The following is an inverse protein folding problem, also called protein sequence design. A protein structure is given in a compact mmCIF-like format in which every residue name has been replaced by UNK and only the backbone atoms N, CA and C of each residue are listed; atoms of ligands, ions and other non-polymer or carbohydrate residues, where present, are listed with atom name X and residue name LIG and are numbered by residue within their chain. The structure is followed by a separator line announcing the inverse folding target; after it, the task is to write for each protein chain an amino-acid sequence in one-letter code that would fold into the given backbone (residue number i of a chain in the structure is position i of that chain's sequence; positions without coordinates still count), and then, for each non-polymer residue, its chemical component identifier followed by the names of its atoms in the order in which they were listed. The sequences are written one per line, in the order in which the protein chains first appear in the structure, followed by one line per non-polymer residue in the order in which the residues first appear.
data_IF_708061254543
#
_entry.id   IF_708061254543
#
_cell.length_a   1.000
_cell.length_b   1.000
_cell.length_c   1.000
_cell.angle_alpha   90.00
_cell.angle_beta   90.00
_cell.angle_gamma   90.00
#
_symmetry.space_group_name_H-M   'P 1'
#
loop_
_entity.id
_entity.type
_entity.pdbx_description
1 polymer ?
#
# COMPACT_ATOMS: atom_id res chain seq x y z
N UNK A 1 -15.08 9.15 14.42
CA UNK A 1 -13.81 9.60 15.30
C UNK A 1 -12.92 10.70 15.78
N UNK A 2 -12.61 10.90 17.07
CA UNK A 2 -11.75 12.66 16.99
C UNK A 2 -10.48 12.35 17.01
N UNK A 3 -9.88 11.40 17.06
CA UNK A 3 -8.33 10.63 16.84
C UNK A 3 -8.37 9.98 15.55
N UNK A 4 -7.49 10.92 14.40
CA UNK A 4 -7.30 10.45 13.08
C UNK A 4 -6.17 10.87 12.99
N UNK A 5 -5.05 9.96 12.85
CA UNK A 5 -3.73 10.00 12.36
C UNK A 5 -3.41 9.43 11.34
N UNK A 6 -3.12 10.35 10.36
CA UNK A 6 -1.75 9.41 9.73
C UNK A 6 -0.44 9.64 9.74
N UNK A 7 0.50 8.73 9.97
CA UNK A 7 1.96 8.80 10.13
C UNK A 7 2.79 7.90 8.98
N UNK A 8 3.86 8.91 8.34
CA UNK A 8 4.55 8.33 6.96
C UNK A 8 4.04 9.32 5.44
N UNK A 9 4.30 8.76 4.61
CA UNK A 9 4.10 9.01 3.34
C UNK A 9 2.58 9.03 3.03
N UNK A 10 2.37 10.37 2.68
CA UNK A 10 1.39 10.69 2.25
C UNK A 10 1.06 10.38 0.19
N UNK A 11 1.65 10.90 -0.44
CA UNK A 11 1.73 10.63 -1.88
C UNK A 11 0.18 11.27 -2.67
N UNK A 12 -0.47 11.84 -1.53
CA UNK A 12 -1.57 12.25 -2.60
C UNK A 12 -2.39 13.53 -2.97
N UNK A 13 -0.64 14.12 -3.00
CA UNK A 13 -0.84 15.77 -3.30
C UNK A 13 0.21 16.58 -2.22
N UNK A 14 0.93 17.78 -2.94
CA UNK A 14 1.77 18.54 -1.85
C UNK A 14 1.85 19.98 -2.30
N UNK A 15 1.15 20.28 -3.19
CA UNK A 15 1.49 21.51 -3.72
C UNK A 15 0.84 22.74 -3.07
N UNK A 16 -0.97 22.02 -2.86
CA UNK A 16 -1.62 23.38 -2.03
C UNK A 16 -2.32 22.14 -1.33
N UNK A 17 -2.29 23.33 0.19
CA UNK A 17 -2.52 22.83 1.06
C UNK A 17 -4.17 21.86 1.19
N UNK A 18 -4.75 22.58 0.25
CA UNK A 18 -6.23 21.38 -0.07
C UNK A 18 -6.20 20.21 -0.27
N UNK A 19 -5.02 19.36 -0.82
CA UNK A 19 -4.59 18.07 -0.94
C UNK A 19 -4.08 17.23 0.67
N UNK A 20 -3.80 18.07 1.43
CA UNK A 20 -2.92 17.52 2.75
C UNK A 20 -3.99 16.74 3.23
N UNK A 21 -2.99 15.91 4.42
CA UNK A 21 -4.16 15.13 4.69
C UNK A 21 -4.81 15.50 6.08
N UNK A 22 -4.44 16.97 6.76
CA UNK A 22 -5.59 17.67 7.68
C UNK A 22 -6.38 18.22 6.51
N UNK A 23 -6.72 18.43 5.74
CA UNK A 23 -7.83 18.44 5.03
C UNK A 23 -8.52 17.55 3.77
N UNK A 24 -8.11 15.99 4.71
CA UNK A 24 -8.10 14.92 3.99
C UNK A 24 -9.32 14.36 4.81
N UNK A 25 -9.53 14.73 6.39
CA UNK A 25 -10.10 14.18 7.52
C UNK A 25 -9.23 13.37 8.46
N UNK A 26 -7.91 13.78 8.69
CA UNK A 26 -7.55 13.40 9.53
C UNK A 26 -7.03 14.41 10.28
N UNK A 27 -6.98 14.15 11.67
CA UNK A 27 -6.66 15.16 12.99
C UNK A 27 -5.36 15.27 13.39
N UNK A 28 -4.09 14.22 12.53
CA UNK A 28 -2.98 14.56 12.94
C UNK A 28 -2.45 14.25 11.53
N UNK A 29 -1.31 14.71 11.44
CA UNK A 29 -0.72 13.88 10.03
C UNK A 29 1.24 14.46 10.72
N UNK A 30 1.96 13.48 10.42
CA UNK A 30 3.43 13.59 10.79
C UNK A 30 4.17 12.55 9.75
N UNK A 31 5.24 13.09 9.08
CA UNK A 31 5.90 12.56 7.85
C UNK A 31 5.75 13.11 6.24
N UNK A 32 5.91 13.23 5.48
CA UNK A 32 6.03 13.23 3.86
C UNK A 32 5.07 13.32 2.88
N UNK A 33 5.26 14.49 2.61
CA UNK A 33 3.84 14.52 1.52
C UNK A 33 4.39 13.54 -0.12
N UNK A 34 5.37 13.93 -0.46
CA UNK A 34 6.29 13.53 -1.90
C UNK A 34 5.57 11.52 -1.77
N UNK A 35 6.05 10.80 -2.42
CA UNK A 35 6.64 9.43 -2.57
C UNK A 35 7.49 8.99 -2.46
N UNK A 36 8.49 9.91 -1.92
CA UNK A 36 10.21 8.88 -2.14
C UNK A 36 10.54 10.63 -1.29
N UNK A 37 11.59 10.13 -0.25
CA UNK A 37 12.42 10.86 0.46
C UNK A 37 13.30 10.48 0.83
N UNK A 38 14.86 11.23 0.88
CA UNK A 38 15.89 10.53 1.98
C UNK A 38 15.72 10.15 3.15
N UNK A 39 16.18 9.02 3.42
CA UNK A 39 15.67 8.63 4.87
C UNK A 39 16.19 8.88 5.95
N UNK A 40 17.15 9.41 6.00
CA UNK A 40 18.10 10.14 6.89
C UNK A 40 17.83 11.82 7.16
N UNK A 41 17.95 12.65 5.99
CA UNK A 41 18.15 14.00 6.06
C UNK A 41 16.34 14.53 6.03
N UNK A 42 15.00 13.48 5.42
CA UNK A 42 13.81 13.81 5.19
C UNK A 42 13.90 14.46 4.10
N UNK A 43 14.41 14.73 3.16
CA UNK A 43 14.07 15.62 1.62
C UNK A 43 13.81 15.18 0.46
N UNK A 44 13.50 15.51 -0.39
CA UNK A 44 12.56 15.40 -1.60
C UNK A 44 14.12 15.94 -2.41
N UNK A 45 14.54 15.48 -3.43
CA UNK A 45 16.03 16.22 -4.22
C UNK A 45 16.68 17.58 -3.10
N UNK A 46 16.83 17.36 -2.34
CA UNK A 46 17.48 18.23 -1.40
C UNK A 46 16.60 19.28 -1.00
N UNK A 47 15.35 19.52 -1.15
CA UNK A 47 14.05 20.36 -0.43
C UNK A 47 13.32 19.45 0.98
N UNK A 48 13.01 20.31 1.97
CA UNK A 48 12.97 19.59 3.00
C UNK A 48 11.46 19.27 2.85
N UNK A 49 11.12 17.89 3.27
CA UNK A 49 9.45 17.61 2.94
C UNK A 49 9.70 16.37 4.53
N UNK A 50 9.67 16.97 5.33
CA UNK A 50 9.24 16.13 7.10
C UNK A 50 7.68 17.50 7.58
N UNK A 51 6.50 17.17 7.93
CA UNK A 51 5.97 17.43 8.58
C UNK A 51 5.64 17.26 9.78
N UNK A 52 4.69 18.29 10.35
CA UNK A 52 3.65 17.85 11.58
C UNK A 52 2.80 18.96 11.49
N UNK A 53 1.62 17.98 11.50
CA UNK A 53 0.44 18.56 10.49
C UNK A 53 0.79 19.72 9.52
N UNK A 54 0.85 20.74 9.93
CA UNK A 54 0.75 22.12 8.72
C UNK A 54 2.07 22.67 8.64
N UNK A 55 2.96 22.27 9.27
CA UNK A 55 4.27 22.91 9.94
C UNK A 55 5.05 21.99 9.23
N UNK A 56 6.22 22.59 8.37
CA UNK A 56 7.63 21.65 7.72
C UNK A 56 8.17 21.84 9.17
N UNK A 57 9.09 20.52 9.52
CA UNK A 57 10.08 20.63 10.55
C UNK A 57 11.38 19.92 10.37
N UNK A 58 12.25 20.39 11.16
CA UNK A 58 13.88 19.86 10.81
C UNK A 58 13.87 18.26 11.97
N UNK A 59 13.19 17.18 12.28
CA UNK A 59 13.70 16.16 12.94
C UNK A 59 14.88 15.43 12.49
N UNK A 60 15.61 15.06 13.88
CA UNK A 60 16.80 14.11 13.20
C UNK A 60 16.97 12.41 13.87
N UNK A 61 16.60 11.69 12.41
CA UNK A 61 16.79 10.64 13.07
C UNK A 61 16.53 9.79 11.80
N UNK A 62 16.40 8.94 11.28
CA UNK A 62 16.09 7.52 10.43
C UNK A 62 14.16 7.76 10.60
N UNK A 63 14.11 8.07 9.18
CA UNK A 63 12.48 8.50 9.00
C UNK A 63 11.68 7.01 9.25
N UNK A 64 12.06 5.91 9.11
CA UNK A 64 10.95 4.29 9.66
C UNK A 64 10.91 4.65 11.35
N UNK A 65 12.43 4.75 12.00
CA UNK A 65 12.03 4.55 13.21
C UNK A 65 10.92 6.08 13.59
N UNK A 66 11.47 7.26 13.14
CA UNK A 66 10.20 8.46 13.45
C UNK A 66 9.10 8.06 13.37
N UNK A 67 8.73 7.58 12.35
CA UNK A 67 7.28 6.98 11.51
C UNK A 67 6.51 6.29 12.97
N UNK A 68 7.63 4.85 13.32
CA UNK A 68 7.36 4.35 14.55
C UNK A 68 6.81 4.75 15.75
N UNK A 69 7.99 5.94 16.47
CA UNK A 69 8.21 6.40 17.27
C UNK A 69 6.63 7.54 17.42
N UNK A 70 6.35 7.95 16.52
CA UNK A 70 5.20 9.07 16.36
C UNK A 70 4.15 7.89 16.57
N UNK A 71 4.22 6.84 16.23
CA UNK A 71 3.20 5.72 16.14
C UNK A 71 2.51 5.74 17.49
N UNK A 72 3.25 5.29 18.21
CA UNK A 72 3.56 4.62 19.26
C UNK A 72 3.11 6.28 20.15
N UNK A 73 3.42 6.82 20.15
CA UNK A 73 3.23 8.26 20.98
C UNK A 73 1.65 8.58 20.43
N UNK A 74 1.07 8.85 19.84
CA UNK A 74 -0.29 8.34 19.41
C UNK A 74 -1.00 7.94 20.08
N UNK A 75 -0.37 6.61 20.19
CA UNK A 75 -1.63 5.48 20.70
C UNK A 75 -1.16 5.88 21.94
N UNK A 76 -0.49 6.14 22.66
CA UNK A 76 0.07 6.29 24.30
C UNK A 76 -0.95 7.55 24.60
N UNK A 77 -0.76 8.88 23.82
CA UNK A 77 -2.04 9.61 24.09
C UNK A 77 -3.36 9.78 24.09
N UNK A 78 -3.88 8.47 23.31
CA UNK A 78 -5.60 8.27 23.05
C UNK A 78 -5.85 7.57 24.45
N UNK A 79 -7.22 8.05 24.24
CA UNK A 79 -7.92 7.78 25.92
C UNK A 79 -8.05 6.35 25.35
N UNK A 80 -7.96 5.35 26.26
CA UNK A 80 -8.14 4.25 25.99
C UNK A 80 -9.47 3.55 25.80
N UNK A 81 -10.73 4.00 26.23
CA UNK A 81 -11.96 3.81 25.94
C UNK A 81 -12.18 4.29 24.66
N UNK A 82 -11.79 5.60 24.03
CA UNK A 82 -11.89 6.43 22.97
C UNK A 82 -11.54 5.72 21.54
N UNK A 83 -12.13 6.21 20.44
CA UNK A 83 -11.71 5.49 19.33
C UNK A 83 -11.24 6.27 18.39
N UNK A 84 -10.31 5.22 17.59
CA UNK A 84 -9.26 5.96 17.05
C UNK A 84 -8.94 5.13 15.63
N UNK A 85 -8.28 6.31 14.65
CA UNK A 85 -8.25 5.06 13.26
C UNK A 85 -6.54 5.72 13.29
N UNK A 86 -5.81 5.09 12.92
CA UNK A 86 -3.79 5.25 12.76
C UNK A 86 -3.52 4.69 11.60
N UNK A 87 -3.41 5.59 10.54
CA UNK A 87 -2.62 4.53 9.31
C UNK A 87 -1.41 5.36 9.18
N UNK A 88 -0.54 4.10 9.17
CA UNK A 88 1.02 4.21 10.03
C UNK A 88 1.38 3.50 7.94
N UNK A 89 1.84 4.60 7.77
CA UNK A 89 2.13 4.72 5.85
C UNK A 89 3.68 4.68 5.49
N UNK A 90 4.49 3.88 6.16
CA UNK A 90 5.87 3.31 6.02
C UNK A 90 6.14 3.65 4.49
N UNK A 91 7.41 4.22 4.39
CA UNK A 91 8.12 5.11 2.80
C UNK A 91 9.04 3.52 2.47
N UNK A 92 9.66 2.55 4.00
CA UNK A 92 10.89 1.69 3.79
C UNK A 92 9.48 0.13 3.17
N UNK A 93 10.10 -0.11 2.24
CA UNK A 93 11.87 -0.48 1.80
C UNK A 93 11.48 0.49 -0.01
N UNK A 94 10.71 1.62 -0.09
CA UNK A 94 10.79 2.42 -1.43
C UNK A 94 12.76 3.19 -1.24
N UNK A 95 12.36 2.96 -2.35
CA UNK A 95 14.43 3.78 -3.08
C UNK A 95 13.95 5.10 -2.76
N UNK A 96 15.10 5.96 -1.89
CA UNK A 96 16.51 5.17 -2.19
C UNK A 96 16.83 4.18 -1.35
N UNK A 97 17.59 3.30 -1.43
CA UNK A 97 18.00 2.10 -0.85
C UNK A 97 19.04 2.62 0.28
N UNK A 98 18.43 2.98 1.54
CA UNK A 98 19.72 3.43 2.84
C UNK A 98 18.95 2.90 4.10
N UNK A 99 19.50 2.81 4.67
CA UNK A 99 19.70 1.61 6.04
C UNK A 99 20.63 2.28 6.85
N UNK A 100 20.18 2.21 8.33
CA UNK A 100 20.75 1.79 9.63
C UNK A 100 22.46 1.26 9.41
N UNK A 101 23.61 1.23 10.09
CA UNK A 101 24.35 0.40 9.80
C UNK A 101 24.35 -0.34 11.02
N UNK A 102 23.32 -0.53 12.33
CA UNK A 102 22.96 -1.63 13.30
C UNK A 102 22.14 -2.86 12.29
N UNK A 103 21.37 -2.39 11.56
CA UNK A 103 20.38 -3.09 10.48
C UNK A 103 21.11 -3.71 9.64
N UNK A 104 21.88 -3.21 9.05
CA UNK A 104 23.19 -4.04 7.84
C UNK A 104 23.84 -4.91 8.61
N UNK A 105 24.38 -4.73 9.92
CA UNK A 105 25.11 -6.05 10.69
C UNK A 105 24.18 -6.94 10.48
N UNK A 106 22.76 -7.34 11.03
CA UNK A 106 21.85 -8.40 10.98
C UNK A 106 21.93 -9.10 9.95
N UNK A 107 22.92 -8.70 8.66
CA UNK A 107 22.95 -9.44 7.45
C UNK A 107 24.54 -9.52 6.87
N UNK A 108 25.10 -8.91 7.64
CA UNK A 108 26.78 -8.89 6.96
C UNK A 108 27.64 -7.84 7.60
N UNK A 109 28.71 -8.18 8.31
CA UNK A 109 29.72 -7.89 9.11
C UNK A 109 30.71 -6.97 8.17
N UNK A 110 30.83 -7.61 7.06
CA UNK A 110 31.72 -6.62 6.11
C UNK A 110 31.04 -5.98 5.17
N UNK A 111 30.61 -5.30 5.17
CA UNK A 111 29.62 -4.73 4.02
C UNK A 111 30.30 -3.60 2.54
N UNK A 112 31.55 -3.51 3.10
CA UNK A 112 32.30 -2.56 2.56
C UNK A 112 32.97 -3.28 1.22
N UNK A 113 32.94 -4.90 1.64
CA UNK A 113 33.72 -5.71 0.39
C UNK A 113 32.53 -6.51 0.06
N UNK A 114 31.77 -6.22 -0.05
CA UNK A 114 30.09 -6.38 -1.16
C UNK A 114 30.02 -5.69 -2.62
N UNK A 115 30.01 -6.54 -3.67
CA UNK A 115 29.39 -6.32 -4.56
C UNK A 115 28.58 -4.70 -4.81
N UNK A 116 28.36 -3.94 -5.36
CA UNK A 116 27.31 -2.81 -5.41
C UNK A 116 25.69 -3.45 -5.42
N UNK A 117 26.18 -4.72 -5.95
CA UNK A 117 24.25 -5.33 -6.01
C UNK A 117 24.13 -5.73 -4.80
N UNK A 118 25.15 -6.71 -4.27
CA UNK A 118 25.18 -7.47 -2.95
C UNK A 118 24.09 -6.43 -1.62
N UNK A 119 25.12 -5.38 -1.60
CA UNK A 119 24.94 -3.94 -0.82
C UNK A 119 23.52 -3.67 -1.06
N UNK A 120 22.72 -3.56 -2.00
CA UNK A 120 21.58 -3.15 -2.05
C UNK A 120 20.79 -4.46 -1.66
N UNK A 121 21.07 -5.38 -1.59
CA UNK A 121 20.26 -6.64 -1.65
C UNK A 121 20.27 -6.36 0.48
N UNK A 122 21.45 -6.27 0.61
CA UNK A 122 21.80 -6.23 2.01
C UNK A 122 21.09 -4.97 2.95
N UNK A 123 21.18 -3.72 1.98
CA UNK A 123 20.48 -2.69 2.54
C UNK A 123 19.24 -2.03 2.53
N UNK A 124 17.92 -3.17 1.51
CA UNK A 124 17.06 -3.45 1.20
C UNK A 124 16.26 -4.31 2.04
N UNK A 125 16.98 -5.26 2.58
CA UNK A 125 17.05 -6.50 4.02
C UNK A 125 16.66 -5.60 5.44
N UNK A 126 17.67 -5.00 5.16
CA UNK A 126 18.42 -4.11 6.62
C UNK A 126 16.81 -2.68 6.90
N UNK A 127 16.28 -2.65 5.47
CA UNK A 127 15.27 -1.56 5.30
C UNK A 127 13.87 -2.37 6.12
N UNK A 128 13.61 -3.33 5.90
CA UNK A 128 12.80 -4.52 5.80
C UNK A 128 12.69 -4.66 7.43
N UNK A 129 13.64 -5.35 7.37
CA UNK A 129 13.96 -5.37 9.70
C UNK A 129 13.70 -4.39 10.34
N UNK A 130 14.23 -3.09 9.67
CA UNK A 130 13.69 -1.99 10.81
C UNK A 130 12.15 -1.52 10.84
N UNK A 131 11.58 -2.08 9.48
CA UNK A 131 10.34 -1.10 9.33
C UNK A 131 9.44 -2.74 10.07
N UNK A 132 9.48 -3.35 10.06
CA UNK A 132 9.22 -5.19 10.89
C UNK A 132 9.34 -4.81 12.55
N UNK A 133 10.70 -4.33 13.23
CA UNK A 133 10.54 -4.04 14.43
C UNK A 133 9.79 -3.31 14.83
N UNK A 134 9.62 -2.22 13.65
CA UNK A 134 8.85 -1.09 14.12
C UNK A 134 7.54 -1.35 14.08
N UNK A 135 6.69 -2.30 13.32
CA UNK A 135 5.24 -2.93 13.25
C UNK A 135 5.40 -3.23 14.82
N UNK A 136 6.31 -4.12 15.18
CA UNK A 136 6.48 -4.87 16.65
C UNK A 136 6.48 -4.12 17.96
N UNK A 137 7.09 -3.11 17.67
CA UNK A 137 6.78 -1.86 18.45
C UNK A 137 5.47 -1.54 18.46
N UNK A 138 4.88 -1.06 17.58
CA UNK A 138 3.52 -0.80 17.54
C UNK A 138 2.60 -1.84 17.99
N UNK A 139 2.40 -3.03 17.62
CA UNK A 139 1.42 -3.73 18.25
C UNK A 139 1.97 -4.48 19.88
N UNK A 140 3.16 -4.06 20.30
CA UNK A 140 3.22 -4.10 21.23
C UNK A 140 2.88 -2.95 22.51
N UNK A 141 3.20 -1.57 22.01
CA UNK A 141 2.23 -0.88 22.31
C UNK A 141 0.43 -1.06 22.54
N UNK A 142 0.22 -1.19 21.77
CA UNK A 142 -0.85 -1.77 21.46
C UNK A 142 -1.64 -2.41 22.79
N UNK A 143 -0.28 -3.63 23.02
CA UNK A 143 -0.97 -4.89 23.90
C UNK A 143 -0.55 -3.54 25.14
N UNK A 144 0.32 -3.16 25.39
CA UNK A 144 0.68 -2.71 26.95
C UNK A 144 -0.12 -1.74 27.37
N UNK A 145 -1.02 -0.95 26.27
CA UNK A 145 -2.37 -0.42 26.58
C UNK A 145 -3.75 -1.12 27.02
N UNK A 146 -3.27 -2.42 26.48
CA UNK A 146 -4.59 -3.31 26.88
C UNK A 146 -5.85 -3.17 25.65
N UNK A 147 -5.66 -2.58 24.33
CA UNK A 147 -6.57 -2.32 23.36
C UNK A 147 -6.28 -3.52 22.23
N UNK A 148 -5.19 -4.13 22.52
CA UNK A 148 -4.81 -4.94 20.77
C UNK A 148 -5.82 -5.93 20.76
N UNK A 149 -6.71 -6.83 21.64
CA UNK A 149 -7.88 -7.53 21.55
C UNK A 149 -9.20 -6.46 20.95
N UNK A 150 -9.34 -5.17 21.07
CA UNK A 150 -10.48 -4.52 20.17
C UNK A 150 -9.78 -3.33 19.11
N UNK A 151 -8.52 -3.87 18.30
CA UNK A 151 -8.11 -3.29 17.41
C UNK A 151 -8.18 -4.25 16.62
N UNK A 152 -9.23 -3.25 15.23
CA UNK A 152 -8.72 -3.96 13.99
C UNK A 152 -7.17 -3.72 13.50
N UNK A 153 -6.92 -4.38 13.40
CA UNK A 153 -5.19 -4.60 12.97
C UNK A 153 -5.33 -5.13 11.44
N UNK A 154 -4.53 -4.17 10.42
CA UNK A 154 -4.61 -4.57 9.10
C UNK A 154 -3.34 -4.02 9.01
N UNK A 155 -2.27 -5.29 8.08
CA UNK A 155 -1.06 -4.39 7.29
C UNK A 155 -1.34 -4.92 5.73
N UNK A 156 -0.96 -4.52 5.18
CA UNK A 156 -0.83 -4.67 3.35
C UNK A 156 0.44 -3.76 2.93
N UNK A 157 1.22 -4.74 2.06
CA UNK A 157 2.19 -3.43 0.69
C UNK A 157 1.37 -2.68 -0.27
N UNK A 158 1.24 -1.68 -0.80
CA UNK A 158 0.98 -1.34 -1.45
C UNK A 158 0.46 -1.30 -3.18
N UNK A 159 1.69 -2.04 -3.29
CA UNK A 159 2.40 -2.85 -4.86
C UNK A 159 3.24 -4.03 -4.25
N UNK A 160 3.14 -4.63 -6.24
CA UNK A 160 4.45 -6.21 -5.94
C UNK A 160 5.61 -5.26 -5.63
N UNK A 161 6.87 -6.28 -6.06
CA UNK A 161 7.74 -5.77 -5.97
C UNK A 161 8.63 -4.47 -7.00
N UNK A 162 8.85 -3.75 -6.91
CA UNK A 162 9.57 -2.63 -7.71
C UNK A 162 11.22 -3.32 -8.82
N UNK A 163 11.41 -4.55 -8.47
CA UNK A 163 12.40 -5.28 -9.41
C UNK A 163 13.88 -4.59 -8.81
N UNK A 164 13.84 -3.94 -7.61
CA UNK A 164 15.43 -3.42 -6.91
C UNK A 164 15.65 -5.00 -6.63
N UNK A 165 17.29 -4.45 -6.68
CA UNK A 165 18.14 -5.71 -5.93
C UNK A 165 17.53 -5.99 -4.39
N UNK A 166 17.18 -7.11 -4.31
CA UNK A 166 16.89 -7.63 -2.60
C UNK A 166 15.19 -7.52 -2.79
N UNK A 167 14.62 -7.08 -3.63
CA UNK A 167 12.93 -7.10 -3.69
C UNK A 167 12.86 -8.48 -4.45
N UNK A 168 12.02 -9.35 -4.44
CA UNK A 168 11.41 -10.20 -5.05
C UNK A 168 9.75 -10.53 -4.82
N UNK A 169 9.14 -10.66 -6.21
CA UNK A 169 7.40 -11.35 -6.04
C UNK A 169 7.69 -12.99 -5.83
N UNK A 170 8.24 -13.51 -5.52
CA UNK A 170 8.75 -14.80 -5.44
C UNK A 170 8.71 -15.47 -7.27
N UNK A 171 7.67 -16.69 -6.92
CA UNK A 171 7.22 -17.11 -8.38
C UNK A 171 6.41 -16.43 -9.26
N UNK A 172 5.85 -15.25 -8.86
CA UNK A 172 4.52 -14.13 -9.38
C UNK A 172 5.43 -14.38 -10.27
N UNK A 173 4.43 -13.42 -11.59
CA UNK A 173 4.86 -12.98 -12.76
C UNK A 173 5.18 -11.14 -12.29
N UNK A 174 5.78 -10.85 -13.60
CA UNK A 174 5.50 -9.21 -13.56
C UNK A 174 6.34 -8.61 -11.95
N UNK A 175 5.95 -7.30 -11.99
CA UNK A 175 6.54 -6.14 -10.66
C UNK A 175 6.03 -5.74 -10.48
N UNK A 176 6.16 -4.01 -9.88
CA UNK A 176 5.22 -2.80 -9.74
C UNK A 176 5.45 -2.01 -11.21
N UNK A 177 3.86 -1.55 -11.45
CA UNK A 177 3.48 -1.35 -12.40
C UNK A 177 2.75 -2.65 -13.56
N UNK A 178 2.76 -3.52 -13.36
CA UNK A 178 2.40 -4.66 -14.01
C UNK A 178 0.67 -5.19 -13.27
N UNK A 179 -0.07 -5.86 -14.27
CA UNK A 179 -1.18 -6.35 -14.03
C UNK A 179 -1.46 -7.30 -13.94
N UNK A 180 0.26 -8.34 -13.88
CA UNK A 180 0.56 -9.79 -13.16
C UNK A 180 0.48 -9.78 -11.90
N UNK A 181 0.11 -10.94 -11.23
CA UNK A 181 0.53 -10.93 -9.87
C UNK A 181 1.30 -10.49 -9.11
N UNK A 182 2.86 -10.29 -9.57
CA UNK A 182 3.74 -10.24 -9.30
C UNK A 182 3.83 -8.62 -8.53
N UNK A 183 2.85 -8.05 -9.67
CA UNK A 183 2.60 -6.51 -9.45
C UNK A 183 1.18 -6.00 -8.48
N UNK A 184 0.83 -6.68 -8.75
CA UNK A 184 -0.95 -6.21 -8.01
C UNK A 184 -1.03 -7.37 -6.75
N UNK A 185 -0.53 -8.76 -6.80
CA UNK A 185 -0.91 -9.10 -5.56
C UNK A 185 -0.38 -9.08 -4.63
N UNK A 186 0.10 -7.72 -3.79
CA UNK A 186 0.94 -7.82 -2.38
C UNK A 186 0.31 -8.33 -1.67
N UNK A 187 0.94 -8.79 0.08
CA UNK A 187 0.86 -9.14 0.50
C UNK A 187 -0.25 -8.34 2.09
N UNK A 188 -0.74 -9.21 2.51
CA UNK A 188 -1.88 -8.36 3.73
C UNK A 188 -2.09 -9.77 4.71
N UNK A 189 -1.70 -8.92 5.83
CA UNK A 189 -2.26 -9.83 7.04
C UNK A 189 -3.00 -9.08 7.51
N UNK A 190 -4.41 -9.54 8.39
CA UNK A 190 -5.00 -9.02 8.99
C UNK A 190 -4.93 -9.71 10.90
N UNK A 191 -5.24 -8.78 11.70
CA UNK A 191 -5.80 -9.57 13.00
C UNK A 191 -6.55 -8.78 13.55
N UNK A 192 -7.44 -9.55 14.15
CA UNK A 192 -9.03 -9.04 14.26
C UNK A 192 -9.19 -10.08 15.52
N UNK A 193 -9.41 -10.00 16.84
CA UNK A 193 -9.79 -10.50 17.81
C UNK A 193 -11.07 -11.14 17.93
N UNK A 194 -12.21 -10.57 17.51
CA UNK A 194 -13.29 -10.94 16.61
C UNK A 194 -13.25 -11.64 15.99
N UNK A 195 -12.12 -12.22 15.20
CA UNK A 195 -12.36 -12.97 13.96
C UNK A 195 -11.67 -14.12 14.15
N UNK A 196 -11.00 -14.59 15.19
CA UNK A 196 -9.59 -15.27 15.38
C UNK A 196 -10.36 -16.89 15.58
N UNK A 197 -11.62 -17.04 16.18
CA UNK A 197 -12.21 -18.42 15.97
C UNK A 197 -12.49 -18.61 14.77
N UNK A 198 -12.36 -18.02 13.40
CA UNK A 198 -13.30 -18.49 12.17
C UNK A 198 -11.87 -18.35 11.67
N UNK A 199 -11.26 -17.89 11.57
CA UNK A 199 -9.86 -18.08 10.58
C UNK A 199 -8.59 -18.57 11.30
N UNK A 200 -8.46 -19.72 10.63
CA UNK A 200 -6.61 -20.13 11.14
C UNK A 200 -5.95 -20.15 10.01
N UNK A 201 -6.32 -19.28 8.54
CA UNK A 201 -5.43 -19.81 6.98
C UNK A 201 -5.65 -19.01 6.48
N UNK A 202 -5.45 -18.56 5.34
CA UNK A 202 -4.94 -17.78 4.24
C UNK A 202 -6.46 -17.94 3.57
N UNK A 203 -7.34 -16.57 3.01
CA UNK A 203 -8.63 -16.27 2.67
C UNK A 203 -7.92 -16.18 1.18
N UNK A 204 -9.26 -16.56 0.27
CA UNK A 204 -9.16 -16.96 -1.23
C UNK A 204 -10.06 -15.51 -1.72
N UNK A 205 -10.39 -14.69 -0.62
CA UNK A 205 -11.17 -13.28 -1.01
C UNK A 205 -10.35 -12.91 -1.60
N UNK A 206 -10.60 -12.19 -3.10
CA UNK A 206 -10.66 -11.40 -4.08
C UNK A 206 -10.63 -9.86 -3.60
N UNK A 207 -9.62 -8.99 -3.34
CA UNK A 207 -10.07 -7.79 -2.41
C UNK A 207 -9.15 -7.09 -3.13
N UNK A 208 -9.21 -5.96 -2.97
CA UNK A 208 -8.38 -4.54 -2.74
C UNK A 208 -8.91 -3.04 -1.87
N UNK A 209 -7.55 -2.16 -2.23
CA UNK A 209 -7.90 -0.78 -1.45
C UNK A 209 -8.98 -0.38 -1.47
N UNK A 210 -10.02 -0.19 -2.51
CA UNK A 210 -11.17 -0.08 -2.84
C UNK A 210 -12.28 -0.17 -1.85
N UNK A 211 -11.82 -2.02 -1.02
CA UNK A 211 -12.49 -2.40 -0.02
C UNK A 211 -12.63 -1.87 1.18
N UNK A 212 -11.56 -0.91 1.42
CA UNK A 212 -11.22 -0.24 2.87
C UNK A 212 -12.33 0.46 3.45
N UNK A 213 -12.85 1.18 2.38
CA UNK A 213 -14.03 2.05 2.81
C UNK A 213 -14.88 1.76 3.53
N UNK A 214 -15.66 0.85 2.60
CA UNK A 214 -16.89 -0.16 2.66
C UNK A 214 -16.62 -0.76 3.71
N UNK A 215 -15.70 -1.67 3.93
CA UNK A 215 -15.43 -2.85 5.07
C UNK A 215 -15.35 -1.63 6.52
N UNK A 216 -14.78 -0.85 6.64
CA UNK A 216 -14.49 -0.01 7.86
C UNK A 216 -15.83 -0.04 8.51
N UNK A 217 -16.86 1.09 7.34
CA UNK A 217 -17.52 1.59 7.08
C UNK A 217 -19.12 0.73 7.76
N UNK A 218 -18.76 -0.38 6.95
CA UNK A 218 -19.55 -1.48 8.62
C UNK A 218 -19.20 -2.24 8.95
N UNK A 219 -18.08 -2.24 9.86
CA UNK A 219 -17.50 -2.86 10.85
C UNK A 219 -18.04 -1.67 11.73
N UNK A 220 -18.05 -0.33 11.57
CA UNK A 220 -17.85 0.61 12.81
C UNK A 220 -19.90 0.73 12.98
N UNK A 221 -20.96 0.69 12.08
CA UNK A 221 -21.98 0.54 11.73
C UNK A 221 -22.27 1.52 11.35
N UNK A 222 -21.79 2.70 10.16
CA UNK A 222 -22.43 3.69 9.92
C UNK A 222 -22.50 3.75 8.70
N UNK A 223 -24.36 3.45 8.85
CA UNK A 223 -25.17 3.47 7.92
C UNK A 223 -25.47 4.53 6.70
N UNK A 224 -24.71 5.75 7.08
CA UNK A 224 -25.09 7.15 6.17
C UNK A 224 -24.51 6.63 4.66
N UNK A 225 -25.65 7.16 4.08
CA UNK A 225 -25.05 6.80 1.98
C UNK A 225 -23.74 7.84 1.96
N UNK A 226 -22.81 7.08 0.85
CA UNK A 226 -21.78 8.09 0.64
C UNK A 226 -21.74 8.77 -0.46
N UNK A 227 -21.38 10.05 -0.46
CA UNK A 227 -21.54 11.37 -1.76
C UNK A 227 -21.44 10.24 -3.15
N UNK A 228 -20.66 9.07 -3.30
CA UNK A 228 -20.66 8.21 -4.84
C UNK A 228 -20.95 7.23 -4.34
N UNK A 229 -20.95 6.12 -4.85
CA UNK A 229 -21.03 5.15 -5.15
C UNK A 229 -19.50 4.21 -4.98
N UNK A 230 -19.47 3.51 -3.94
CA UNK A 230 -17.97 2.84 -3.67
C UNK A 230 -17.41 2.20 -5.14
N UNK A 231 -16.18 1.98 -5.26
CA UNK A 231 -15.98 0.78 -6.55
C UNK A 231 -15.66 -0.59 -5.73
N UNK A 232 -15.59 -0.68 -4.51
CA UNK A 232 -15.06 -1.76 -3.82
C UNK A 232 -16.59 -2.22 -2.99
N UNK A 233 -16.33 -2.94 -1.99
CA UNK A 233 -17.69 -4.44 -1.47
C UNK A 233 -16.79 -4.03 0.07
N UNK A 234 -17.74 -4.22 0.95
CA UNK A 234 -17.32 -4.80 2.28
C UNK A 234 -17.40 -6.23 2.40
N UNK A 235 -16.03 -6.94 2.96
CA UNK A 235 -15.73 -8.11 2.84
C UNK A 235 -15.71 -8.61 4.42
N UNK A 236 -16.03 -7.29 5.21
CA UNK A 236 -16.41 -8.22 6.57
C UNK A 236 -17.22 -9.31 6.91
N UNK A 237 -18.59 -9.35 6.19
CA UNK A 237 -19.39 -10.73 6.18
C UNK A 237 -18.00 -12.06 5.93
N UNK A 238 -16.82 -11.66 4.79
CA UNK A 238 -15.82 -12.48 4.77
C UNK A 238 -15.29 -12.76 6.22
N UNK A 239 -14.74 -11.81 6.48
CA UNK A 239 -13.64 -11.78 7.92
C UNK A 239 -14.61 -12.02 9.47
N UNK A 240 -15.69 -11.88 9.28
CA UNK A 240 -16.50 -12.41 10.66
C UNK A 240 -17.05 -13.92 10.08
N UNK A 241 -16.84 -14.99 8.91
CA UNK A 241 -17.02 -16.00 8.86
C UNK A 241 -18.33 -16.10 8.42
N UNK A 242 -19.45 -14.89 7.99
CA UNK A 242 -20.64 -15.47 8.10
C UNK A 242 -20.84 -15.87 6.01
N UNK A 243 -19.71 -16.11 5.63
CA UNK A 243 -19.06 -16.14 4.34
C UNK A 243 -18.28 -16.79 4.03
N UNK A 244 -17.71 -17.53 3.12
CA UNK A 244 -16.46 -18.42 2.94
C UNK A 244 -15.63 -17.02 1.69
N UNK A 245 -16.88 -16.59 0.83
CA UNK A 245 -16.03 -16.26 0.33
C UNK A 245 -17.42 -14.73 -0.78
N UNK A 246 -16.85 -13.62 -1.24
CA UNK A 246 -17.64 -13.08 -2.24
C UNK A 246 -17.34 -13.55 -3.45
N UNK A 247 -18.48 -14.05 -4.19
CA UNK A 247 -17.79 -13.87 -5.66
C UNK A 247 -17.91 -12.58 -6.31
N UNK A 248 -16.71 -11.88 -7.34
CA UNK A 248 -16.84 -10.70 -7.66
C UNK A 248 -15.88 -10.53 -9.01
N UNK A 249 -15.69 -9.88 -9.74
CA UNK A 249 -14.82 -9.35 -10.44
C UNK A 249 -14.44 -8.23 -10.47
N UNK A 250 -13.20 -8.33 -10.29
CA UNK A 250 -12.45 -6.80 -9.77
C UNK A 250 -11.67 -6.39 -10.69
N UNK A 251 -11.55 -4.78 -10.89
CA UNK A 251 -11.08 -4.43 -12.22
C UNK A 251 -9.64 -3.79 -11.46
N UNK A 252 -8.59 -3.93 -12.20
CA UNK A 252 -7.49 -4.21 -11.56
C UNK A 252 -6.84 -2.89 -12.11
N UNK A 253 -7.08 -2.02 -13.51
CA UNK A 253 -6.48 -1.27 -14.67
C UNK A 253 -6.15 -1.77 -15.92
N UNK A 254 -6.02 -0.82 -17.14
CA UNK A 254 -5.15 -1.43 -18.39
C UNK A 254 -6.22 -2.17 -19.15
N UNK A 255 -7.37 -2.40 -18.42
CA UNK A 255 -8.18 -3.25 -19.22
C UNK A 255 -8.03 -4.87 -18.49
N UNK A 256 -7.17 -5.14 -17.42
CA UNK A 256 -7.33 -5.92 -16.68
C UNK A 256 -8.35 -6.36 -15.34
N UNK A 257 -9.18 -7.71 -15.67
CA UNK A 257 -10.03 -8.11 -14.48
C UNK A 257 -9.90 -9.52 -13.87
N UNK A 258 -9.63 -9.63 -12.72
CA UNK A 258 -9.41 -10.46 -11.72
C UNK A 258 -10.73 -11.16 -11.06
N UNK A 259 -11.17 -12.38 -10.99
CA UNK A 259 -11.73 -12.98 -10.12
C UNK A 259 -10.83 -14.24 -9.18
N UNK A 260 -11.58 -14.80 -8.66
CA UNK A 260 -11.08 -16.09 -7.86
C UNK A 260 -10.68 -17.29 -8.82
N UNK A 261 -11.04 -17.21 -9.89
CA UNK A 261 -10.79 -18.65 -10.79
C UNK A 261 -9.79 -17.77 -11.70
N UNK A 262 -9.92 -16.45 -12.16
CA UNK A 262 -9.35 -16.12 -13.62
C UNK A 262 -9.23 -14.68 -13.55
N UNK A 263 -7.82 -14.55 -14.52
CA UNK A 263 -8.09 -13.30 -14.95
C UNK A 263 -7.50 -13.36 -16.42
N UNK A 264 -8.31 -11.99 -16.65
CA UNK A 264 -7.96 -11.41 -18.14
C UNK A 264 -7.18 -10.30 -18.06
N UNK A 265 -6.20 -10.02 -19.33
CA UNK A 265 -5.29 -9.00 -19.32
C UNK A 265 -5.78 -8.96 -20.90
N UNK A 266 -6.28 -7.32 -21.29
CA UNK A 266 -6.99 -7.45 -22.71
C UNK A 266 -5.59 -6.61 -23.47
N UNK A 267 -5.25 -7.28 -24.65
CA UNK A 267 -4.22 -6.81 -25.73
C UNK A 267 -4.40 -5.16 -26.24
N UNK A 268 -3.09 -4.62 -25.94
CA UNK A 268 -3.13 -3.13 -26.00
C UNK A 268 -3.60 -1.81 -25.41
N UNK A 269 -4.06 -2.20 -23.99
CA UNK A 269 -4.67 -1.64 -22.94
C UNK A 269 -4.02 -1.00 -22.07
N UNK A 270 -2.49 -1.46 -21.96
CA UNK A 270 -1.11 -1.19 -21.15
C UNK A 270 0.03 -0.90 -22.33
N UNK A 271 0.12 0.05 -22.38
CA UNK A 271 1.40 0.72 -22.57
C UNK A 271 2.79 0.04 -22.42
N UNK A 272 3.52 -0.33 -23.29
CA UNK A 272 4.56 -1.43 -22.99
C UNK A 272 4.71 -2.94 -22.43
N UNK A 273 3.21 -3.02 -22.44
CA UNK A 273 3.10 -5.00 -22.57
C UNK A 273 2.31 -5.11 -23.79
N UNK A 274 3.29 -6.03 -24.91
CA UNK A 274 3.28 -6.40 -26.15
C UNK A 274 2.38 -7.41 -26.01
N UNK A 275 1.26 -7.95 -26.37
CA UNK A 275 0.64 -9.17 -26.14
C UNK A 275 0.01 -9.34 -27.69
N UNK A 276 0.05 -10.46 -27.87
CA UNK A 276 -0.30 -11.17 -29.23
C UNK A 276 -2.01 -10.84 -29.43
N UNK A 277 -2.52 -11.32 -28.54
CA UNK A 277 -4.19 -11.65 -28.03
C UNK A 277 -4.15 -11.19 -26.52
N UNK A 278 -5.98 -11.18 -26.18
CA UNK A 278 -6.04 -11.04 -24.98
C UNK A 278 -5.60 -12.27 -23.89
N UNK A 279 -4.60 -12.34 -22.67
CA UNK A 279 -4.23 -13.19 -21.88
C UNK A 279 -5.23 -13.38 -20.75
N UNK A 280 -6.18 -14.68 -21.10
CA UNK A 280 -6.50 -15.31 -19.71
C UNK A 280 -5.56 -16.24 -19.13
N UNK A 281 -5.77 -16.11 -17.70
CA UNK A 281 -4.82 -16.80 -16.48
C UNK A 281 -6.09 -17.95 -16.11
N UNK A 282 -5.53 -19.20 -16.12
CA UNK A 282 -6.61 -19.67 -14.91
C UNK A 282 -6.27 -20.03 -14.00
N UNK A 283 -6.46 -19.86 -13.08
CA UNK A 283 -5.74 -19.87 -11.64
C UNK A 283 -5.51 -21.94 -11.34
N UNK A 284 -6.47 -22.61 -11.59
CA UNK A 284 -6.69 -23.46 -11.19
C UNK A 284 -5.04 -24.21 -11.77
N UNK A 285 -5.13 -23.91 -13.28
CA UNK A 285 -4.11 -24.89 -13.87
C UNK A 285 -2.67 -24.13 -13.86
N UNK A 286 -2.76 -23.15 -13.64
CA UNK A 286 -1.30 -21.94 -13.86
C UNK A 286 -1.22 -20.40 -13.11
N UNK A 287 -1.21 -21.04 -11.61
CA UNK A 287 -1.02 -19.81 -10.96
C UNK A 287 -0.10 -19.22 -10.89
N UNK A 288 0.97 -19.08 -11.60
CA UNK A 288 2.04 -18.39 -12.36
C UNK A 288 1.83 -17.10 -13.31
N UNK A 289 0.35 -17.72 -14.07
CA UNK A 289 0.43 -16.56 -15.34
C UNK A 289 1.70 -17.20 -16.49
N UNK A 290 1.79 -18.12 -16.57
CA UNK A 290 2.61 -18.57 -17.88
C UNK A 290 1.84 -19.13 -19.03
N UNK A 291 1.00 -19.41 -19.31
CA UNK A 291 -0.20 -19.83 -19.91
C UNK A 291 -1.35 -18.98 -20.63
N UNK A 292 -1.31 -19.04 -21.65
CA UNK A 292 -2.38 -18.36 -21.86
C UNK A 292 -4.05 -19.13 -22.07
N UNK A 293 -4.51 -19.12 -21.43
CA UNK A 293 -6.03 -19.79 -21.50
C UNK A 293 -7.21 -19.73 -22.49
N UNK A 294 -7.00 -18.35 -23.42
CA UNK A 294 -7.89 -18.05 -23.64
C UNK A 294 -8.77 -18.67 -24.53
N UNK A 295 -7.53 -19.43 -25.50
CA UNK A 295 -8.38 -20.74 -26.76
C UNK A 295 -9.21 -22.18 -25.60
N UNK A 296 -10.49 -22.24 -26.32
CA UNK A 296 -10.85 -22.87 -25.32
C UNK A 296 -12.00 -22.29 -23.92
N UNK A 297 -12.23 -21.34 -23.95
CA UNK A 297 -12.49 -20.58 -22.72
C UNK A 297 -13.08 -19.62 -23.61
N UNK A 298 -13.43 -18.99 -24.55
CA UNK A 298 -14.37 -17.79 -25.27
C UNK A 298 -15.27 -17.35 -24.35
N UNK A 299 -15.87 -18.36 -24.05
CA UNK A 299 -16.95 -17.20 -23.11
C UNK A 299 -16.55 -17.08 -21.87
N UNK A 300 -15.85 -17.46 -20.89
CA UNK A 300 -15.10 -16.65 -20.04
C UNK A 300 -14.51 -15.44 -20.71
N UNK A 301 -13.90 -15.63 -21.31
CA UNK A 301 -13.01 -14.06 -22.07
C UNK A 301 -14.22 -12.97 -22.03
N UNK A 302 -15.05 -13.46 -22.94
CA UNK A 302 -15.99 -12.64 -23.32
C UNK A 302 -16.72 -11.96 -21.85
N UNK A 303 -17.18 -12.45 -20.92
CA UNK A 303 -17.93 -12.30 -19.61
C UNK A 303 -16.76 -11.03 -19.31
N UNK A 304 -15.39 -11.69 -18.90
CA UNK A 304 -14.57 -10.39 -18.09
C UNK A 304 -14.07 -9.39 -18.72
N UNK A 305 -13.72 -9.54 -20.41
CA UNK A 305 -14.13 -8.61 -21.01
C UNK A 305 -15.14 -7.29 -20.90
N UNK A 306 -16.72 -8.14 -21.06
CA UNK A 306 -17.72 -6.90 -21.04
C UNK A 306 -17.26 -5.88 -19.09
N UNK A 307 -17.29 -6.83 -18.34
CA UNK A 307 -16.53 -6.18 -16.96
C UNK A 307 -15.90 -5.48 -17.13
N UNK A 308 -14.50 -5.41 -18.02
CA UNK A 308 -13.52 -4.31 -18.68
C UNK A 308 -14.01 -3.16 -18.50
N UNK A 309 -14.65 -3.52 -19.53
CA UNK A 309 -15.83 -2.43 -20.84
C UNK A 309 -16.42 -1.16 -20.13
N UNK A 310 -16.55 -1.55 -19.03
CA UNK A 310 -17.23 -0.69 -18.28
C UNK A 310 -16.69 0.62 -17.37
N UNK A 311 -15.02 0.19 -17.99
CA UNK A 311 -14.05 1.04 -17.35
C UNK A 311 -13.41 2.03 -18.26
N UNK A 312 -14.04 1.56 -19.84
CA UNK A 312 -13.58 2.36 -20.51
C UNK A 312 -13.83 3.38 -21.06
N UNK A 313 -14.60 4.20 -20.64
CA UNK A 313 -15.48 4.77 -20.65
C UNK A 313 -15.13 6.12 -19.73
N UNK A 314 -14.16 5.58 -18.50
CA UNK A 314 -13.87 6.58 -17.48
C UNK A 314 -12.47 6.93 -17.76
N UNK A 315 -12.52 8.16 -17.83
CA UNK A 315 -10.80 9.21 -18.51
C UNK A 315 -10.71 9.73 -17.25
N UNK A 316 -9.39 10.48 -17.23
CA UNK A 316 -8.75 11.34 -16.33
C UNK A 316 -9.70 12.90 -16.80
N UNK A 317 -9.76 13.25 -15.61
CA UNK A 317 -9.92 14.74 -15.54
C UNK A 317 -8.85 15.84 -16.33
N UNK A 318 -7.51 15.44 -16.25
CA UNK A 318 -6.40 15.68 -16.43
C UNK A 318 -5.51 14.78 -17.15
N UNK A 319 -4.98 15.23 -18.44
CA UNK A 319 -4.11 14.30 -19.45
C UNK A 319 -3.29 13.75 -18.26
N UNK A 320 -2.89 12.19 -18.27
CA UNK A 320 -1.41 11.93 -17.46
C UNK A 320 -0.27 12.27 -18.07
N UNK A 321 0.52 12.66 -17.57
CA UNK A 321 2.02 13.08 -18.03
C UNK A 321 2.72 12.02 -17.58
N UNK A 322 3.84 11.32 -18.61
CA UNK A 322 4.32 9.89 -18.74
C UNK A 322 5.15 10.25 -17.51
N UNK A 323 5.18 9.08 -16.84
CA UNK A 323 6.17 8.90 -15.91
C UNK A 323 7.63 9.57 -15.90
N UNK A 324 8.20 10.37 -15.18
CA UNK A 324 9.23 11.08 -15.15
C UNK A 324 9.79 11.94 -16.34
N UNK A 325 8.68 12.32 -17.39
CA UNK A 325 8.25 13.60 -18.45
C UNK A 325 8.33 14.79 -17.38
N UNK A 326 8.90 15.83 -18.07
CA UNK A 326 7.92 17.23 -17.78
C UNK A 326 8.49 17.95 -16.33
N UNK A 327 9.10 16.74 -15.64
CA UNK A 327 9.93 17.52 -14.54
C UNK A 327 11.79 17.86 -14.47
N UNK A 328 11.29 19.06 -14.13
CA UNK A 328 12.59 20.38 -13.73
C UNK A 328 13.17 19.80 -12.69
N UNK A 329 12.94 18.90 -11.38
CA UNK A 329 12.85 18.59 -10.36
C UNK A 329 11.85 18.96 -9.33
N UNK A 330 12.60 18.39 -8.27
CA UNK A 330 11.04 18.65 -7.19
C UNK A 330 11.61 20.49 -6.17
N UNK A 331 10.73 21.32 -5.90
CA UNK A 331 10.95 22.44 -5.62
C UNK A 331 9.91 22.63 -4.37
N UNK A 332 10.33 22.75 -3.37
CA UNK A 332 9.07 23.28 -2.14
C UNK A 332 8.00 24.25 -2.44
N UNK A 333 7.18 24.11 -2.05
CA UNK A 333 6.31 25.08 -2.46
C UNK A 333 5.97 26.20 -1.34
N UNK A 334 6.34 27.23 -2.20
CA UNK A 334 6.21 28.62 -1.01
C UNK A 334 5.20 28.88 0.47
N UNK A 335 4.64 27.57 0.10
CA UNK A 335 3.50 27.50 1.21
C UNK A 335 4.02 26.53 2.57
N UNK A 336 4.92 26.12 2.19
CA UNK A 336 5.65 25.45 3.57
C UNK A 336 6.34 26.21 3.89
N UNK A 337 6.01 26.61 5.26
CA UNK A 337 6.59 27.26 6.23
C UNK A 337 7.26 25.57 7.06
N UNK A 338 8.80 26.33 7.10
CA UNK A 338 10.00 25.79 8.18
C UNK A 338 9.49 26.65 9.27
N UNK A 339 9.06 25.57 10.40
CA UNK A 339 9.01 26.20 12.02
C UNK A 339 9.84 25.67 13.15
N UNK A 340 10.87 25.00 12.99
CA UNK A 340 12.10 24.33 13.69
C UNK A 340 12.71 23.10 13.07
#
# INVERSE_FOLDING_TARGET
YKNRAIIGKWHLGHTKKVHYPMNRGFSHFYGHLNGAIDYFDLTREGELDWHNDWETCHDKGYSTELITKEAIRCIDAYEKEGPFMLYVAYNAPHTPLQAQEKDIKLYCDNFDSLTPKEQKKVTYSAMVSCMDRGIGAIVDALKKKGIMDNTFFIFFSDNGTAGVPGSSSGPLRGHKFDEWDGGVHAPAVLYWKKAEKQYKNLSSQVTGFVDLVPTLKELVGDNSRPKREYDGISILPVLNGKKSCIDRDFYLGHGAVVNKDYKLIRKGMKPGLDLKQDFLVDYKTDPYEKKNASAGNEKIVKALYQVALKYDTITPCIPEVPYGKGRDGFKAPKEWKVVR
#
